data_IF_743718561835
#
_entry.id   IF_743718561835
#
_cell.length_a   1.000
_cell.length_b   1.000
_cell.length_c   1.000
_cell.angle_alpha   90.00
_cell.angle_beta   90.00
_cell.angle_gamma   90.00
#
_symmetry.space_group_name_H-M   'P 1'
#
loop_
_entity.id
_entity.type
_entity.pdbx_description
1 polymer ?
#
# COMPACT_ATOMS: atom_id res chain seq x y z
N UNK A 1 -14.64 -22.23 12.29
CA UNK A 1 -15.02 -21.91 10.96
C UNK A 1 -13.66 -20.80 9.88
N UNK A 2 -12.71 -21.34 9.52
CA UNK A 2 -11.47 -20.44 10.06
C UNK A 2 -11.51 -19.32 8.56
N UNK A 3 -11.64 -18.21 9.19
CA UNK A 3 -11.60 -17.01 7.95
C UNK A 3 -10.26 -16.87 6.64
N UNK A 4 -9.33 -17.46 7.88
CA UNK A 4 -7.98 -17.75 7.23
C UNK A 4 -7.82 -18.55 5.81
N UNK A 5 -8.68 -19.38 5.60
CA UNK A 5 -8.88 -20.18 4.42
C UNK A 5 -9.96 -19.33 2.84
N UNK A 6 -9.87 -18.01 3.22
CA UNK A 6 -10.82 -17.42 2.31
C UNK A 6 -10.19 -16.60 0.96
N UNK A 7 -10.20 -16.75 -0.17
CA UNK A 7 -9.94 -15.88 -1.33
C UNK A 7 -10.59 -14.49 -1.19
N UNK A 8 -10.13 -13.70 -0.57
CA UNK A 8 -10.34 -12.16 -0.80
C UNK A 8 -10.73 -11.73 -1.88
N UNK A 9 -10.94 -11.17 -2.79
CA UNK A 9 -11.03 -10.40 -4.17
C UNK A 9 -11.67 -8.88 -3.80
N UNK A 10 -10.72 -7.69 -4.40
CA UNK A 10 -11.14 -6.51 -3.22
C UNK A 10 -11.63 -5.54 -4.73
N UNK A 11 -12.06 -5.06 -5.19
CA UNK A 11 -12.42 -4.12 -5.90
C UNK A 11 -12.82 -2.64 -5.76
N UNK A 12 -12.25 -2.18 -6.70
CA UNK A 12 -12.68 -0.51 -6.69
C UNK A 12 -13.47 -0.11 -7.72
N UNK A 13 -14.84 -0.59 -7.83
CA UNK A 13 -15.52 0.02 -8.76
C UNK A 13 -16.12 2.06 -8.33
N UNK A 14 -15.47 2.23 -9.42
CA UNK A 14 -15.55 4.06 -9.62
C UNK A 14 -17.46 4.30 -9.66
N UNK A 15 -17.19 5.19 -8.99
CA UNK A 15 -18.17 6.00 -8.61
C UNK A 15 -18.58 6.85 -8.89
N UNK A 16 -18.50 7.48 -10.85
CA UNK A 16 -19.05 8.02 -11.64
C UNK A 16 -19.75 7.69 -12.39
N UNK A 17 -20.57 8.30 -13.11
CA UNK A 17 -21.77 8.30 -14.00
C UNK A 17 -20.99 8.01 -15.28
N UNK A 18 -19.83 8.25 -15.65
CA UNK A 18 -19.11 7.99 -16.67
C UNK A 18 -18.36 6.71 -17.04
N UNK A 19 -18.84 5.73 -15.83
CA UNK A 19 -18.23 4.56 -15.73
C UNK A 19 -19.48 3.22 -15.87
N UNK A 20 -20.53 4.22 -15.75
CA UNK A 20 -21.62 2.80 -16.07
C UNK A 20 -21.96 3.23 -17.40
N UNK A 21 -22.49 2.37 -18.20
CA UNK A 21 -23.35 1.72 -19.64
C UNK A 21 -24.74 2.30 -19.18
N UNK A 22 -25.47 2.71 -20.33
CA UNK A 22 -27.10 2.58 -20.57
C UNK A 22 -27.28 1.97 -19.94
N UNK A 23 -28.32 1.90 -18.64
CA UNK A 23 -29.55 0.70 -18.10
C UNK A 23 -28.54 0.35 -16.73
N UNK A 24 -27.07 0.97 -16.70
CA UNK A 24 -26.91 0.78 -14.97
C UNK A 24 -26.24 2.00 -14.46
N UNK A 25 -26.73 2.28 -13.32
CA UNK A 25 -26.66 3.48 -12.63
C UNK A 25 -25.50 3.25 -11.23
N UNK A 26 -25.25 4.62 -11.29
CA UNK A 26 -24.06 4.44 -9.58
C UNK A 26 -24.92 3.82 -8.63
N UNK A 27 -24.38 3.26 -7.66
CA UNK A 27 -25.03 2.17 -6.69
C UNK A 27 -24.71 3.17 -5.29
N UNK A 28 -26.15 3.52 -5.25
CA UNK A 28 -26.26 4.30 -4.04
C UNK A 28 -25.89 4.20 -2.95
N UNK A 29 -25.40 5.25 -2.32
CA UNK A 29 -24.55 5.07 -0.67
C UNK A 29 -25.46 4.50 0.43
N UNK A 30 -26.87 4.75 0.20
CA UNK A 30 -27.84 3.96 1.09
C UNK A 30 -28.03 2.41 0.67
N UNK A 31 -27.74 1.89 -0.67
CA UNK A 31 -28.40 0.37 -1.16
C UNK A 31 -26.91 -0.73 -0.32
N UNK A 32 -25.70 0.49 -0.27
CA UNK A 32 -24.51 -0.37 0.36
C UNK A 32 -24.13 0.13 1.90
N UNK A 33 -25.05 0.60 2.58
CA UNK A 33 -25.01 1.12 3.71
C UNK A 33 -26.28 1.47 4.07
N UNK A 34 -27.32 0.72 4.72
CA UNK A 34 -28.50 1.13 4.71
C UNK A 34 -28.85 1.95 6.20
N UNK A 35 -29.72 2.88 6.38
CA UNK A 35 -29.88 3.00 7.40
C UNK A 35 -30.09 2.09 8.85
N UNK A 36 -29.16 3.22 9.51
CA UNK A 36 -29.08 1.96 10.93
C UNK A 36 -28.60 0.76 10.78
N UNK A 37 -27.61 0.74 9.64
CA UNK A 37 -26.70 -0.81 9.60
C UNK A 37 -25.70 -1.10 10.77
N UNK A 38 -26.16 -1.61 11.61
CA UNK A 38 -25.38 -2.38 12.80
C UNK A 38 -24.36 -3.06 12.66
N UNK A 39 -24.40 -3.32 11.07
CA UNK A 39 -22.73 -4.04 11.02
C UNK A 39 -21.81 -3.22 10.63
N UNK A 40 -22.07 -1.62 10.13
CA UNK A 40 -21.10 -0.77 9.63
C UNK A 40 -20.94 -0.13 10.97
N UNK A 41 -21.86 0.27 11.80
CA UNK A 41 -20.81 0.78 13.62
C UNK A 41 -20.81 -0.34 14.14
N UNK A 42 -20.58 -1.59 13.79
CA UNK A 42 -19.82 -2.91 14.61
C UNK A 42 -18.38 -2.46 14.42
N UNK A 43 -18.45 -2.49 13.01
CA UNK A 43 -17.09 -2.38 11.91
C UNK A 43 -16.18 -0.67 12.85
N UNK A 44 -17.40 0.36 12.80
CA UNK A 44 -16.67 1.27 13.19
C UNK A 44 -16.06 1.53 14.48
N UNK A 45 -16.71 0.99 15.48
CA UNK A 45 -16.64 0.54 16.79
C UNK A 45 -14.86 -0.10 16.70
N UNK A 46 -15.05 -1.30 16.41
CA UNK A 46 -13.64 -2.28 16.21
C UNK A 46 -12.63 -1.43 15.51
N UNK A 47 -12.74 -0.56 14.68
CA UNK A 47 -11.60 0.28 13.77
C UNK A 47 -11.39 1.37 15.12
N UNK A 48 -12.22 1.91 15.82
CA UNK A 48 -11.72 3.00 16.69
C UNK A 48 -11.36 2.31 18.05
N UNK A 49 -11.52 1.03 18.58
CA UNK A 49 -10.74 0.08 19.42
C UNK A 49 -9.78 -0.22 18.70
N UNK A 50 -9.14 -0.51 17.81
CA UNK A 50 -8.02 -0.96 17.20
C UNK A 50 -7.37 0.41 17.32
N UNK A 51 -6.63 1.04 18.37
CA UNK A 51 -5.53 1.93 18.52
C UNK A 51 -4.50 0.79 18.03
N UNK A 52 -3.70 1.02 16.85
CA UNK A 52 -2.76 0.06 16.59
C UNK A 52 -2.03 0.78 17.33
N UNK A 53 -1.18 0.81 18.22
CA UNK A 53 0.35 1.52 18.49
C UNK A 53 1.45 0.69 17.65
N UNK A 54 1.91 1.14 16.93
CA UNK A 54 3.33 0.09 16.75
C UNK A 54 4.06 0.46 17.46
N UNK A 55 4.49 -0.90 18.13
CA UNK A 55 5.59 -1.19 18.53
C UNK A 55 6.80 -1.08 18.62
N UNK A 56 7.62 -0.71 18.94
CA UNK A 56 9.24 -0.59 18.35
C UNK A 56 9.80 -1.69 17.91
N UNK A 57 9.44 -2.59 17.77
CA UNK A 57 9.63 -3.73 17.24
C UNK A 57 8.67 -4.21 15.87
N UNK A 58 7.41 -3.60 16.28
CA UNK A 58 6.94 -3.49 14.34
C UNK A 58 7.62 -2.78 13.08
N UNK A 59 8.04 -1.38 13.97
CA UNK A 59 8.80 -0.30 13.24
C UNK A 59 9.89 -0.89 12.75
N UNK A 60 11.09 -1.57 13.76
CA UNK A 60 12.34 -2.00 13.57
C UNK A 60 12.16 -3.44 12.14
N UNK A 61 10.88 -4.14 12.09
CA UNK A 61 10.12 -5.08 11.25
C UNK A 61 10.35 -4.48 9.93
N UNK A 62 9.54 -3.31 9.91
CA UNK A 62 8.85 -2.98 8.70
C UNK A 62 10.35 -2.06 7.96
N UNK A 63 10.98 -1.17 9.25
CA UNK A 63 12.72 -0.92 8.76
C UNK A 63 13.27 -2.01 7.58
N UNK A 64 13.44 -3.22 8.69
CA UNK A 64 14.29 -4.30 7.81
C UNK A 64 13.44 -4.68 6.41
N UNK A 65 12.16 -4.76 6.33
CA UNK A 65 11.75 -4.79 5.24
C UNK A 65 11.57 -4.38 4.11
N UNK A 66 11.63 -2.88 4.49
CA UNK A 66 12.11 -1.94 3.75
C UNK A 66 13.22 -1.69 3.09
N UNK A 67 14.47 -1.89 3.98
CA UNK A 67 15.90 -1.96 2.97
C UNK A 67 16.04 -3.36 2.29
N UNK A 68 15.14 -4.08 2.62
CA UNK A 68 15.32 -5.40 1.47
C UNK A 68 15.23 -4.80 0.19
N UNK A 69 13.87 -4.18 0.30
CA UNK A 69 13.22 -3.68 -1.21
C UNK A 69 13.60 -2.58 -1.46
N UNK A 70 14.31 -1.56 -0.88
CA UNK A 70 15.70 -0.98 -1.10
C UNK A 70 16.70 -1.52 -2.12
N UNK A 71 17.40 -2.21 -1.84
CA UNK A 71 18.40 -2.95 -1.96
C UNK A 71 18.15 -3.90 -3.45
N UNK A 72 16.73 -4.43 -3.05
CA UNK A 72 16.55 -5.12 -4.48
C UNK A 72 16.44 -4.16 -6.17
N UNK A 73 15.65 -2.99 -5.59
CA UNK A 73 15.94 -2.07 -6.57
C UNK A 73 17.30 -1.43 -6.56
N UNK A 74 17.74 -1.02 -5.68
CA UNK A 74 18.96 -0.68 -5.76
C UNK A 74 20.15 -1.95 -7.10
N UNK A 75 20.15 -3.03 -6.48
CA UNK A 75 20.89 -3.83 -7.29
C UNK A 75 20.63 -4.43 -8.71
N UNK A 76 18.72 -4.30 -8.85
CA UNK A 76 18.36 -4.25 -10.29
C UNK A 76 19.24 -2.86 -11.40
N UNK A 77 18.63 -1.75 -10.97
CA UNK A 77 19.48 -0.59 -11.42
C UNK A 77 20.64 -0.46 -11.74
N UNK A 78 21.85 -1.21 -10.55
CA UNK A 78 22.97 -1.31 -11.05
C UNK A 78 23.23 -2.54 -12.19
N UNK A 79 22.46 -3.97 -12.08
CA UNK A 79 22.94 -4.63 -13.09
C UNK A 79 22.11 -4.07 -15.21
N UNK A 80 21.26 -3.37 -14.50
CA UNK A 80 20.78 -2.79 -15.81
C UNK A 80 21.32 -1.87 -16.44
N UNK A 81 22.15 -0.89 -15.57
CA UNK A 81 21.97 0.41 -16.17
C UNK A 81 23.78 1.07 -15.75
N UNK A 82 23.99 0.28 -14.85
CA UNK A 82 25.55 0.40 -14.30
C UNK A 82 25.91 1.72 -13.01
N UNK A 83 24.57 2.63 -13.26
CA UNK A 83 24.65 3.43 -12.22
C UNK A 83 23.47 3.66 -11.49
N UNK A 84 23.45 4.09 -10.30
CA UNK A 84 22.91 4.38 -9.53
C UNK A 84 22.79 5.53 -8.49
N UNK A 85 21.77 6.23 -8.20
CA UNK A 85 21.91 7.35 -7.34
C UNK A 85 21.48 6.54 -5.76
N UNK A 86 22.46 6.86 -5.07
CA UNK A 86 21.96 6.99 -3.50
C UNK A 86 20.78 7.26 -2.67
N UNK A 87 20.19 7.71 -3.85
CA UNK A 87 18.43 8.23 -3.37
C UNK A 87 17.79 7.48 -4.04
N UNK A 88 16.64 6.51 -3.60
CA UNK A 88 15.98 5.78 -4.23
C UNK A 88 14.92 6.11 -5.60
N UNK A 89 14.79 7.73 -4.57
CA UNK A 89 13.64 8.32 -5.32
C UNK A 89 14.20 8.93 -6.71
N UNK A 90 15.02 9.29 -6.78
CA UNK A 90 15.82 9.94 -7.89
C UNK A 90 16.19 8.31 -9.12
N UNK A 91 16.34 7.10 -8.18
CA UNK A 91 16.45 6.01 -9.24
C UNK A 91 15.32 5.90 -9.86
N UNK A 92 14.53 5.78 -8.70
CA UNK A 92 12.90 5.19 -9.23
C UNK A 92 12.49 6.38 -10.39
N UNK A 93 12.63 7.94 -10.30
CA UNK A 93 12.18 8.56 -11.31
C UNK A 93 13.01 8.66 -12.74
N UNK A 94 14.08 7.56 -12.64
CA UNK A 94 14.78 7.62 -14.27
C UNK A 94 14.05 6.54 -14.31
N UNK A 95 13.97 5.58 -13.64
CA UNK A 95 13.45 4.20 -14.11
C UNK A 95 11.91 4.13 -14.46
N UNK A 96 11.59 4.91 -13.98
CA UNK A 96 9.98 5.42 -14.68
C UNK A 96 9.68 5.93 -16.25
N UNK A 97 10.67 6.68 -16.11
CA UNK A 97 11.11 7.51 -17.68
C UNK A 97 11.40 6.27 -18.66
N UNK A 98 12.59 5.74 -18.14
CA UNK A 98 12.97 4.20 -19.12
C UNK A 98 11.94 3.07 -19.11
N UNK A 99 11.19 3.10 -18.19
CA UNK A 99 10.79 1.37 -18.27
C UNK A 99 8.76 2.00 -17.73
N UNK A 100 7.86 2.38 -18.94
CA UNK A 100 7.17 2.64 -18.26
C UNK A 100 5.98 1.52 -17.64
N UNK A 101 5.96 0.66 -18.38
CA UNK A 101 5.59 -0.65 -17.47
C UNK A 101 5.73 -0.78 -16.06
N UNK A 102 6.44 -0.16 -15.63
CA UNK A 102 6.80 0.07 -13.85
C UNK A 102 6.64 1.26 -13.28
N UNK A 103 5.84 2.10 -13.87
CA UNK A 103 5.16 3.02 -13.53
C UNK A 103 4.28 3.00 -12.08
N UNK A 104 3.68 2.02 -12.51
CA UNK A 104 2.32 1.73 -11.11
C UNK A 104 2.79 1.66 -9.64
N UNK A 105 4.00 0.20 -9.90
CA UNK A 105 4.95 -0.14 -9.20
C UNK A 105 5.16 0.36 -8.29
N UNK A 106 6.24 1.91 -9.23
CA UNK A 106 7.20 2.96 -9.06
C UNK A 106 6.51 4.01 -8.04
N UNK A 107 5.09 3.85 -8.29
CA UNK A 107 4.21 4.92 -7.93
C UNK A 107 3.65 4.26 -5.90
N UNK A 108 3.81 3.05 -6.40
CA UNK A 108 3.33 2.28 -4.75
C UNK A 108 4.36 2.52 -3.67
N UNK A 109 5.48 2.12 -4.40
CA UNK A 109 6.93 2.20 -3.78
C UNK A 109 7.59 3.48 -3.22
N UNK A 110 6.89 5.02 -4.11
CA UNK A 110 6.92 6.01 -3.28
C UNK A 110 6.07 6.65 -2.12
N UNK A 111 5.01 6.16 -2.42
CA UNK A 111 3.92 5.87 -1.26
C UNK A 111 4.42 5.42 0.12
N UNK A 112 5.17 3.83 -0.32
CA UNK A 112 6.27 3.31 0.73
C UNK A 112 7.03 4.17 1.30
N UNK A 113 7.89 4.66 0.53
CA UNK A 113 9.01 5.69 1.33
C UNK A 113 8.49 7.20 1.62
N UNK A 114 7.46 7.18 1.17
CA UNK A 114 6.78 8.59 2.14
C UNK A 114 6.51 7.84 3.85
N UNK A 115 5.68 6.71 3.54
CA UNK A 115 5.60 6.61 5.03
C UNK A 115 6.68 6.02 5.59
N UNK A 116 7.64 5.70 5.27
CA UNK A 116 8.65 5.25 6.02
C UNK A 116 9.48 6.35 6.60
N UNK A 117 9.20 7.94 5.69
CA UNK A 117 9.95 9.01 6.41
C UNK A 117 9.12 9.42 7.47
N UNK A 118 7.97 9.62 7.49
CA UNK A 118 7.05 9.64 8.92
C UNK A 118 7.32 8.93 10.19
N UNK A 119 7.59 7.63 9.54
CA UNK A 119 7.84 6.54 10.80
C UNK A 119 9.13 7.21 11.41
N UNK A 120 10.11 7.34 10.56
CA UNK A 120 11.49 7.33 11.27
C UNK A 120 11.35 9.24 11.59
N UNK A 121 10.94 10.16 11.63
CA UNK A 121 10.74 11.69 11.62
C UNK A 121 10.36 11.80 12.55
N UNK A 122 8.61 11.57 12.71
CA UNK A 122 7.33 11.64 13.15
C UNK A 122 7.28 10.68 14.14
N UNK A 123 8.03 9.94 15.20
CA UNK A 123 8.11 9.08 16.11
C UNK A 123 7.01 9.40 16.99
N UNK A 124 7.04 10.79 17.78
CA UNK A 124 6.72 11.16 18.85
C UNK A 124 5.32 11.70 18.36
N UNK A 125 4.95 12.37 17.44
CA UNK A 125 4.15 13.08 17.23
C UNK A 125 2.88 13.08 16.65
N UNK A 126 2.75 11.65 15.92
CA UNK A 126 1.61 11.46 15.04
C UNK A 126 1.46 9.73 15.66
N UNK A 127 -0.12 9.76 16.36
CA UNK A 127 -0.44 9.01 16.81
C UNK A 127 -0.75 7.68 15.41
N UNK A 128 0.40 7.01 15.27
CA UNK A 128 0.84 6.23 13.60
C UNK A 128 -0.80 5.29 13.50
N UNK A 129 -1.81 6.02 13.09
CA UNK A 129 -3.11 5.35 12.43
C UNK A 129 -2.43 4.26 11.19
N UNK A 130 -0.92 4.20 11.31
CA UNK A 130 -0.55 2.73 10.50
C UNK A 130 -1.27 1.63 10.66
N UNK A 131 -2.44 0.84 10.11
CA UNK A 131 -2.79 -0.20 10.20
C UNK A 131 -1.99 -1.32 10.15
N UNK A 132 -1.67 -2.74 11.03
CA UNK A 132 -1.19 -3.83 11.02
C UNK A 132 -1.25 -4.93 9.65
N UNK A 133 -2.41 -3.96 9.10
CA UNK A 133 -2.69 -4.37 7.94
C UNK A 133 -2.24 -3.86 6.60
N UNK A 134 -1.40 -2.35 7.01
CA UNK A 134 -0.81 -1.67 5.62
C UNK A 134 0.33 -2.70 5.72
N UNK A 135 1.38 -2.66 6.82
CA UNK A 135 2.49 -3.30 7.12
C UNK A 135 2.57 -5.09 6.54
N UNK A 136 1.20 -5.43 6.05
CA UNK A 136 0.98 -6.98 5.40
C UNK A 136 1.45 -6.52 4.08
N UNK A 137 1.07 -5.41 3.64
CA UNK A 137 1.09 -5.22 2.09
C UNK A 137 2.12 -5.14 1.52
N UNK A 138 3.73 -4.84 2.19
CA UNK A 138 4.74 -5.02 1.80
C UNK A 138 5.11 -6.43 0.94
N UNK A 139 4.63 -7.26 1.98
CA UNK A 139 5.31 -8.61 1.23
C UNK A 139 4.52 -8.55 -0.40
N UNK A 140 3.47 -8.10 -0.67
CA UNK A 140 2.54 -7.81 -1.97
C UNK A 140 3.78 -7.19 -2.42
N UNK A 141 4.02 -5.82 -2.17
CA UNK A 141 4.75 -5.11 -3.19
C UNK A 141 6.42 -5.61 -3.71
N UNK A 142 6.78 -6.22 -2.46
CA UNK A 142 8.09 -7.33 -2.79
C UNK A 142 7.83 -8.26 -3.91
N UNK A 143 6.40 -8.60 -3.81
CA UNK A 143 6.29 -10.18 -4.93
C UNK A 143 6.06 -9.46 -6.70
N UNK A 144 4.97 -8.09 -6.48
CA UNK A 144 5.17 -7.29 -7.45
C UNK A 144 6.41 -7.06 -8.06
N UNK A 145 7.07 -6.07 -7.44
CA UNK A 145 8.58 -6.15 -7.68
C UNK A 145 9.55 -7.31 -8.43
N UNK A 146 9.36 -8.51 -7.52
CA UNK A 146 9.93 -9.66 -8.18
C UNK A 146 9.51 -10.27 -9.58
N UNK A 147 8.42 -10.15 -9.85
CA UNK A 147 7.30 -10.60 -10.91
C UNK A 147 7.52 -9.60 -11.98
N UNK A 148 8.43 -8.54 -11.69
CA UNK A 148 8.34 -6.99 -12.64
C UNK A 148 9.65 -6.54 -13.50
N UNK A 149 10.64 -7.23 -12.41
CA UNK A 149 12.26 -7.05 -12.22
C UNK A 149 12.78 -8.00 -12.86
N UNK A 150 12.02 -9.36 -12.71
CA UNK A 150 12.46 -10.61 -13.62
C UNK A 150 12.03 -10.75 -14.89
#
# INVERSE_FOLDING_TARGET
MDLNNRLIAKFIIPNRISFWDDGFTVIPKEALYPDNDKMKDLCSEIKNNLEIHLTDADVGQFLNQWNKIETMVQDYLKKEYGEYSSNLYTSMRGLSEKEPQLKSVLSDLNAWRKLRNQIVHDRDNVGINISKLELNNLDDLMLKLKKTLH
#
